data_IF_410771624684
#
_entry.id   IF_410771624684
#
_cell.length_a   1.000
_cell.length_b   1.000
_cell.length_c   1.000
_cell.angle_alpha   90.00
_cell.angle_beta   90.00
_cell.angle_gamma   90.00
#
_symmetry.space_group_name_H-M   'P 1'
#
loop_
_entity.id
_entity.type
_entity.pdbx_description
1 polymer ?
#
# COMPACT_ATOMS: atom_id res chain seq x y z
N UNK A 1 29.89 13.44 -50.17
CA UNK A 1 29.03 14.66 -49.94
C UNK A 1 28.67 15.19 -48.47
N UNK A 2 29.09 16.52 -48.28
CA UNK A 2 28.94 16.65 -47.39
C UNK A 2 27.68 17.88 -47.07
N UNK A 3 27.22 17.84 -45.80
CA UNK A 3 26.28 18.48 -45.04
C UNK A 3 26.29 19.67 -44.96
N UNK A 4 25.78 21.12 -45.41
CA UNK A 4 26.37 22.22 -44.84
C UNK A 4 25.77 22.38 -43.77
N UNK A 5 26.97 22.48 -42.86
CA UNK A 5 26.70 23.29 -41.51
C UNK A 5 26.01 24.43 -41.77
N UNK A 6 24.84 24.69 -41.03
CA UNK A 6 24.04 26.14 -40.92
C UNK A 6 24.81 26.44 -39.70
N UNK A 7 25.86 27.58 -40.68
CA UNK A 7 26.14 29.02 -39.87
C UNK A 7 25.34 29.32 -38.56
N UNK A 8 25.63 29.41 -37.32
CA UNK A 8 24.55 30.05 -36.57
C UNK A 8 25.52 31.45 -36.25
N UNK A 9 24.78 32.56 -36.32
CA UNK A 9 24.99 34.03 -36.46
C UNK A 9 25.75 34.22 -35.34
N UNK A 10 26.82 34.58 -35.61
CA UNK A 10 27.63 35.09 -33.59
C UNK A 10 27.41 36.22 -33.43
N UNK A 11 26.34 36.51 -32.42
CA UNK A 11 26.34 37.97 -31.74
C UNK A 11 25.05 37.69 -30.64
N UNK A 12 25.58 37.72 -29.92
CA UNK A 12 24.59 38.15 -28.44
C UNK A 12 23.94 39.49 -28.96
N UNK A 13 22.55 40.07 -28.99
CA UNK A 13 22.33 41.53 -29.35
C UNK A 13 22.76 42.38 -28.33
N UNK A 14 22.49 43.22 -29.13
CA UNK A 14 22.75 44.45 -28.35
C UNK A 14 22.29 44.81 -27.10
N UNK A 15 22.54 44.51 -25.85
CA UNK A 15 21.60 44.58 -24.42
C UNK A 15 21.63 46.41 -24.21
N UNK A 16 20.58 47.06 -24.99
CA UNK A 16 20.29 48.47 -24.20
C UNK A 16 19.36 47.60 -23.42
N UNK A 17 19.47 48.77 -22.48
CA UNK A 17 18.77 49.08 -21.29
C UNK A 17 18.47 50.23 -21.29
N UNK A 18 16.87 50.32 -20.79
CA UNK A 18 16.07 51.58 -20.74
C UNK A 18 16.54 52.14 -19.68
N UNK A 19 15.89 53.60 -19.78
CA UNK A 19 16.51 54.42 -18.14
C UNK A 19 16.13 53.82 -16.77
N UNK A 20 15.16 52.63 -17.07
CA UNK A 20 14.19 51.96 -16.18
C UNK A 20 14.68 50.77 -15.65
N UNK A 21 16.19 50.50 -16.25
CA UNK A 21 16.46 49.10 -16.12
C UNK A 21 15.84 48.23 -16.65
N UNK A 22 15.14 47.94 -17.89
CA UNK A 22 14.16 47.01 -18.63
C UNK A 22 15.29 46.77 -19.71
N UNK A 23 15.42 45.50 -19.82
CA UNK A 23 15.81 45.13 -21.21
C UNK A 23 15.54 45.29 -22.32
N UNK A 24 15.94 46.17 -23.19
CA UNK A 24 15.29 46.31 -24.82
C UNK A 24 16.13 45.54 -25.83
N UNK A 25 14.77 44.83 -26.18
CA UNK A 25 14.87 43.69 -27.47
C UNK A 25 15.17 44.63 -28.50
N UNK A 26 16.51 44.23 -29.52
CA UNK A 26 16.11 44.82 -30.81
C UNK A 26 15.23 44.02 -31.89
N UNK A 27 14.42 44.81 -32.00
CA UNK A 27 13.42 44.06 -32.90
C UNK A 27 13.39 44.03 -34.34
N UNK A 28 14.40 44.62 -34.95
CA UNK A 28 14.88 44.17 -36.06
C UNK A 28 15.61 42.74 -36.49
N UNK A 29 16.45 42.43 -35.08
CA UNK A 29 17.54 41.33 -34.79
C UNK A 29 16.47 40.23 -34.97
N UNK A 30 15.21 40.08 -34.32
CA UNK A 30 14.26 39.12 -33.84
C UNK A 30 13.53 39.32 -35.17
N UNK A 31 12.97 40.18 -35.63
CA UNK A 31 12.36 39.93 -36.88
C UNK A 31 13.37 38.99 -38.30
N UNK A 32 14.30 39.34 -38.18
CA UNK A 32 15.43 38.39 -39.34
C UNK A 32 15.98 36.74 -38.62
N UNK A 33 15.96 37.10 -37.36
CA UNK A 33 15.73 35.58 -36.68
C UNK A 33 14.57 34.87 -37.03
N UNK A 34 13.29 35.19 -36.58
CA UNK A 34 12.03 35.11 -37.26
C UNK A 34 11.58 34.52 -38.65
N UNK A 35 12.21 35.13 -39.11
CA UNK A 35 12.23 34.94 -41.22
C UNK A 35 13.46 34.22 -41.13
N UNK A 36 14.08 34.06 -40.62
CA UNK A 36 15.12 32.92 -41.22
C UNK A 36 14.78 31.85 -40.69
N UNK A 37 13.85 31.41 -39.44
CA UNK A 37 13.15 30.79 -39.04
C UNK A 37 12.18 30.24 -39.37
N UNK A 38 11.33 31.06 -40.39
CA UNK A 38 10.18 30.92 -41.16
C UNK A 38 10.16 30.35 -42.47
N UNK A 39 11.43 30.65 -42.98
CA UNK A 39 12.42 29.70 -44.36
C UNK A 39 12.85 31.10 -45.06
N UNK A 40 13.29 32.38 -44.54
CA UNK A 40 13.59 33.03 -45.16
C UNK A 40 14.09 32.54 -46.83
N UNK A 41 13.60 32.91 -47.61
CA UNK A 41 14.04 33.71 -49.21
C UNK A 41 14.41 32.23 -50.24
N UNK A 42 14.45 30.98 -49.66
CA UNK A 42 15.15 29.79 -50.06
C UNK A 42 13.95 29.69 -51.26
N UNK A 43 13.94 29.26 -52.05
CA UNK A 43 12.90 29.66 -53.33
C UNK A 43 11.96 28.67 -53.08
N UNK A 44 10.86 29.38 -53.68
CA UNK A 44 8.96 29.13 -53.41
C UNK A 44 8.93 27.15 -52.84
N UNK A 45 9.63 26.37 -53.27
CA UNK A 45 9.71 25.01 -53.64
C UNK A 45 10.16 24.89 -52.43
N UNK A 46 11.22 25.17 -51.73
CA UNK A 46 11.38 25.19 -50.23
C UNK A 46 10.94 24.87 -48.90
N UNK A 47 10.48 26.72 -49.18
CA UNK A 47 9.40 27.33 -48.10
C UNK A 47 8.34 26.05 -48.34
N UNK A 48 7.83 25.51 -49.24
CA UNK A 48 6.81 23.99 -49.17
C UNK A 48 6.62 23.51 -48.47
N UNK A 49 8.08 22.75 -48.96
CA UNK A 49 8.45 21.56 -48.14
C UNK A 49 9.09 21.65 -46.78
N UNK A 50 9.45 22.55 -46.48
CA UNK A 50 9.98 22.94 -45.02
C UNK A 50 7.94 23.15 -44.23
N UNK A 51 7.62 23.87 -44.86
CA UNK A 51 6.06 23.94 -44.30
C UNK A 51 5.23 22.96 -44.01
N UNK A 52 5.64 21.92 -44.89
CA UNK A 52 4.77 20.32 -44.50
C UNK A 52 5.94 19.65 -43.68
N UNK A 53 7.07 19.65 -43.50
CA UNK A 53 7.61 18.96 -42.56
C UNK A 53 7.48 19.83 -41.33
N UNK A 54 7.33 18.90 -40.20
CA UNK A 54 7.69 19.49 -39.10
C UNK A 54 9.00 19.37 -38.78
N UNK A 55 9.10 20.59 -38.17
CA UNK A 55 10.63 21.08 -37.58
C UNK A 55 10.66 19.86 -36.28
N UNK A 56 12.35 19.34 -36.65
CA UNK A 56 12.81 18.19 -36.16
C UNK A 56 12.80 18.80 -34.10
N UNK A 57 13.14 20.40 -34.53
CA UNK A 57 13.47 20.87 -32.91
C UNK A 57 11.96 21.30 -32.51
N UNK A 58 11.35 21.40 -33.26
CA UNK A 58 9.92 21.75 -32.05
C UNK A 58 9.52 20.73 -31.23
N UNK A 59 9.09 20.94 -30.42
CA UNK A 59 8.61 19.92 -29.24
C UNK A 59 6.86 19.52 -29.94
N UNK A 60 6.61 19.04 -29.90
CA UNK A 60 5.23 18.54 -30.21
C UNK A 60 4.11 19.18 -29.47
N UNK A 61 3.46 19.78 -29.68
CA UNK A 61 2.60 20.56 -28.55
C UNK A 61 1.35 19.26 -29.27
N UNK A 62 1.08 18.66 -27.88
CA UNK A 62 0.51 17.80 -27.53
C UNK A 62 -1.05 18.80 -27.86
N UNK A 63 -1.53 18.16 -28.72
CA UNK A 63 -3.10 18.99 -29.07
C UNK A 63 -3.86 18.55 -28.15
N UNK A 64 -3.91 19.85 -27.17
CA UNK A 64 -4.90 19.72 -26.10
C UNK A 64 -6.11 20.08 -26.07
N UNK A 65 -7.50 19.16 -26.18
CA UNK A 65 -8.95 20.33 -26.33
C UNK A 65 -8.91 21.35 -25.76
N UNK A 66 -9.69 22.19 -26.70
CA UNK A 66 -10.16 23.65 -26.53
C UNK A 66 -10.86 23.56 -25.27
N UNK A 67 -11.89 23.13 -24.85
CA UNK A 67 -12.60 22.92 -23.91
C UNK A 67 -12.35 22.26 -22.87
N UNK A 68 -11.86 22.43 -22.23
CA UNK A 68 -11.60 21.40 -20.32
C UNK A 68 -12.27 21.20 -19.53
N UNK A 69 -12.71 20.25 -19.24
CA UNK A 69 -13.62 19.70 -18.30
C UNK A 69 -12.89 19.81 -16.61
N UNK A 70 -13.49 20.33 -15.65
CA UNK A 70 -13.26 20.73 -14.44
C UNK A 70 -12.43 18.95 -13.38
N UNK A 71 -11.87 18.77 -12.78
CA UNK A 71 -10.97 17.57 -12.14
C UNK A 71 -11.98 16.58 -11.88
N UNK A 72 -12.59 15.48 -12.37
CA UNK A 72 -13.66 14.51 -11.97
C UNK A 72 -13.11 13.57 -11.22
N UNK A 73 -13.60 12.73 -10.28
CA UNK A 73 -12.94 11.92 -9.45
C UNK A 73 -12.63 10.37 -10.31
N UNK A 74 -11.41 9.81 -10.02
CA UNK A 74 -11.39 8.43 -10.57
C UNK A 74 -12.35 7.43 -10.49
N UNK A 75 -13.45 6.34 -11.19
CA UNK A 75 -14.08 5.48 -10.66
C UNK A 75 -13.05 4.38 -11.04
N UNK A 76 -12.70 3.76 -11.34
CA UNK A 76 -11.66 3.08 -11.64
C UNK A 76 -10.71 3.02 -10.88
N UNK A 77 -10.44 1.91 -9.96
CA UNK A 77 -9.43 1.50 -8.73
C UNK A 77 -8.06 1.00 -9.99
N UNK A 78 -6.89 2.00 -9.28
CA UNK A 78 -5.76 1.33 -9.84
C UNK A 78 -4.90 0.79 -8.76
N UNK A 79 -4.88 -1.12 -9.85
CA UNK A 79 -4.34 -1.76 -9.27
C UNK A 79 -3.31 -2.26 -9.63
N UNK A 80 -2.31 -1.81 -8.41
CA UNK A 80 -0.71 -1.63 -8.47
C UNK A 80 -0.19 -3.15 -8.25
N UNK A 81 -1.14 -4.12 -7.51
CA UNK A 81 -0.31 -5.47 -7.12
C UNK A 81 -0.62 -6.51 -8.19
N UNK A 82 -1.06 -6.08 -9.69
CA UNK A 82 -1.44 -6.90 -10.27
C UNK A 82 -0.44 -7.89 -11.14
N UNK A 83 1.08 -6.82 -11.06
CA UNK A 83 2.13 -7.81 -11.67
C UNK A 83 3.50 -7.80 -10.44
N UNK A 84 2.97 -8.21 -9.39
CA UNK A 84 3.56 -8.78 -8.05
C UNK A 84 4.16 -9.88 -7.95
N UNK A 85 5.22 -10.79 -8.20
CA UNK A 85 5.66 -11.91 -8.36
C UNK A 85 5.45 -12.45 -9.38
N UNK A 86 5.55 -11.64 -11.08
CA UNK A 86 5.66 -11.71 -12.13
C UNK A 86 6.84 -11.96 -12.98
N UNK A 87 7.85 -12.47 -13.11
CA UNK A 87 9.21 -12.28 -14.22
C UNK A 87 8.21 -12.50 -15.60
N UNK A 88 9.16 -11.30 -16.44
CA UNK A 88 8.51 -11.76 -17.30
C UNK A 88 10.08 -11.32 -18.70
N UNK A 89 10.54 -11.95 -19.36
CA UNK A 89 11.69 -11.34 -19.98
C UNK A 89 11.43 -10.80 -21.00
N UNK A 90 12.05 -9.72 -21.34
CA UNK A 90 12.42 -8.05 -21.73
C UNK A 90 13.25 -7.77 -22.71
N UNK A 91 13.16 -8.08 -24.39
CA UNK A 91 13.84 -8.16 -25.35
C UNK A 91 14.18 -6.38 -25.78
N UNK A 92 15.00 -6.05 -26.49
CA UNK A 92 14.52 -4.92 -26.65
C UNK A 92 14.31 -4.10 -27.63
N UNK A 93 13.12 -5.27 -28.53
CA UNK A 93 12.58 -4.74 -29.44
C UNK A 93 10.97 -4.53 -29.01
N UNK A 94 10.74 -4.82 -27.73
CA UNK A 94 9.19 -5.45 -27.00
C UNK A 94 8.60 -3.58 -26.91
N UNK A 95 7.46 -4.10 -27.41
CA UNK A 95 6.97 -2.32 -26.92
C UNK A 95 6.52 -1.81 -25.34
N UNK A 96 6.98 -0.81 -24.88
CA UNK A 96 6.71 -0.17 -24.23
C UNK A 96 5.54 -0.50 -22.74
N UNK A 97 4.97 -0.89 -23.56
CA UNK A 97 3.64 -1.35 -22.32
C UNK A 97 3.75 -3.05 -21.98
N UNK A 98 4.66 -3.82 -22.17
CA UNK A 98 5.07 -5.26 -22.37
C UNK A 98 6.40 -4.92 -21.41
N UNK A 99 7.30 -4.14 -21.88
CA UNK A 99 8.16 -3.56 -20.70
C UNK A 99 8.45 -3.76 -19.15
N UNK A 100 8.91 -3.87 -18.05
CA UNK A 100 9.18 -4.00 -17.18
C UNK A 100 8.71 -2.96 -16.33
N UNK A 101 7.54 -2.81 -15.81
CA UNK A 101 6.67 -1.45 -15.09
C UNK A 101 5.60 -0.95 -15.23
N UNK A 102 4.81 0.22 -14.54
CA UNK A 102 3.87 0.48 -14.84
C UNK A 102 3.81 1.30 -15.95
N UNK A 103 3.01 0.96 -17.05
CA UNK A 103 2.89 1.43 -18.25
C UNK A 103 2.02 2.98 -18.09
N UNK A 104 1.73 4.32 -18.94
CA UNK A 104 0.99 4.71 -18.82
C UNK A 104 0.59 4.98 -20.53
N UNK A 105 -0.59 4.73 -20.75
CA UNK A 105 -1.55 4.76 -22.10
C UNK A 105 -1.60 6.54 -23.16
N UNK A 106 -1.62 7.08 -22.05
CA UNK A 106 -1.93 8.83 -22.33
C UNK A 106 -0.78 9.20 -22.21
N UNK A 107 0.42 8.63 -21.59
CA UNK A 107 1.65 9.85 -21.94
C UNK A 107 2.74 9.17 -22.72
N UNK A 108 2.74 7.64 -23.16
CA UNK A 108 3.67 6.72 -23.76
C UNK A 108 5.28 6.34 -22.79
N UNK A 109 4.64 6.83 -21.28
CA UNK A 109 5.92 6.61 -20.48
C UNK A 109 5.95 5.34 -19.89
N UNK A 110 7.24 5.12 -19.60
CA UNK A 110 7.33 3.49 -18.72
C UNK A 110 7.63 4.34 -17.19
N UNK A 111 6.98 4.17 -16.34
CA UNK A 111 7.77 4.33 -14.90
C UNK A 111 7.67 3.07 -14.21
N UNK A 112 8.79 2.94 -12.97
CA UNK A 112 9.63 1.78 -12.30
C UNK A 112 8.80 1.87 -11.27
N UNK A 113 8.51 3.15 -10.50
CA UNK A 113 7.98 2.92 -9.17
C UNK A 113 6.24 2.76 -8.84
N UNK A 114 5.98 2.62 -8.12
CA UNK A 114 4.15 2.40 -8.36
C UNK A 114 4.02 3.75 -7.28
N UNK A 115 4.70 4.59 -6.36
CA UNK A 115 4.26 6.30 -6.42
C UNK A 115 4.40 6.93 -7.49
N UNK A 116 5.70 6.79 -7.83
CA UNK A 116 5.99 7.37 -9.41
C UNK A 116 4.82 7.69 -10.25
N UNK A 117 4.04 5.99 -10.60
CA UNK A 117 3.34 5.97 -11.20
C UNK A 117 1.86 6.74 -10.72
N UNK A 118 1.19 6.60 -9.60
CA UNK A 118 0.18 7.36 -8.99
C UNK A 118 0.59 8.80 -9.17
N UNK A 119 1.78 9.37 -8.66
CA UNK A 119 2.10 10.76 -8.76
C UNK A 119 1.93 11.17 -10.67
N UNK A 120 2.56 10.53 -11.34
CA UNK A 120 2.11 10.50 -13.23
C UNK A 120 0.94 10.84 -13.21
N UNK A 121 0.03 10.00 -12.99
CA UNK A 121 -1.35 9.99 -13.47
C UNK A 121 -2.29 10.82 -12.82
N UNK A 122 -1.56 11.91 -11.67
CA UNK A 122 -1.97 12.89 -11.13
C UNK A 122 -1.25 14.25 -11.19
N UNK A 123 -0.44 14.02 -12.72
CA UNK A 123 -0.18 15.18 -12.94
C UNK A 123 -0.27 15.97 -13.78
N UNK A 124 0.22 17.31 -13.82
CA UNK A 124 -1.01 18.04 -14.55
C UNK A 124 -0.92 18.11 -16.11
N UNK A 125 0.52 17.37 -16.46
CA UNK A 125 0.46 16.97 -17.84
C UNK A 125 -0.22 15.79 -18.69
N UNK A 126 -0.55 14.41 -17.35
CA UNK A 126 -1.27 13.80 -17.76
C UNK A 126 -2.86 14.30 -17.42
N UNK A 127 -3.39 14.93 -17.08
CA UNK A 127 -4.60 15.69 -16.58
C UNK A 127 -4.88 16.84 -17.49
N UNK A 128 -4.02 17.43 -18.33
CA UNK A 128 -4.08 18.04 -19.83
C UNK A 128 -4.32 16.77 -20.51
N UNK A 129 -3.48 15.90 -20.93
CA UNK A 129 -3.82 15.21 -22.16
C UNK A 129 -5.25 14.55 -22.11
N UNK A 130 -5.79 14.24 -20.74
CA UNK A 130 -7.18 14.30 -20.48
C UNK A 130 -7.62 14.63 -20.61
N UNK A 131 -7.79 16.34 -21.60
CA UNK A 131 -8.68 17.17 -21.11
C UNK A 131 -9.46 17.59 -20.04
N UNK A 132 -8.50 17.49 -18.82
CA UNK A 132 -8.90 17.57 -17.36
C UNK A 132 -7.92 19.14 -17.01
N UNK A 133 -8.89 20.05 -16.31
CA UNK A 133 -8.32 21.22 -15.93
C UNK A 133 -8.15 20.59 -14.67
N UNK A 134 -6.77 21.44 -13.43
CA UNK A 134 -6.77 21.07 -12.30
C UNK A 134 -7.84 21.64 -11.59
N UNK A 135 -9.03 22.16 -11.53
CA UNK A 135 -9.49 23.05 -10.81
C UNK A 135 -11.08 22.31 -11.02
N UNK A 136 -11.40 21.83 -9.38
CA UNK A 136 -12.41 21.19 -8.65
C UNK A 136 -13.31 22.35 -9.07
N UNK A 137 -14.99 21.65 -8.89
CA UNK A 137 -15.96 22.18 -9.01
C UNK A 137 -16.30 22.58 -7.85
N UNK A 138 -16.55 24.29 -7.53
CA UNK A 138 -17.33 24.67 -6.22
C UNK A 138 -19.01 24.71 -5.90
N UNK A 139 -18.92 23.32 -4.93
CA UNK A 139 -20.03 22.63 -4.57
C UNK A 139 -20.80 23.24 -3.11
N UNK A 140 -21.98 23.13 -3.24
CA UNK A 140 -23.38 24.01 -2.17
C UNK A 140 -22.77 23.27 -1.03
N UNK A 141 -23.17 24.23 0.14
CA UNK A 141 -23.06 23.95 1.31
C UNK A 141 -24.03 22.25 1.85
N UNK A 142 -24.93 22.54 1.12
CA UNK A 142 -25.82 21.06 1.61
C UNK A 142 -24.96 20.16 1.23
N UNK A 143 -24.62 20.15 -0.38
CA UNK A 143 -23.48 18.84 -0.83
C UNK A 143 -22.53 18.45 0.21
N UNK A 144 -21.62 19.42 0.94
CA UNK A 144 -21.14 19.35 1.61
C UNK A 144 -21.06 18.68 2.93
N UNK A 145 -22.18 18.62 3.53
CA UNK A 145 -23.50 18.29 4.44
C UNK A 145 -23.67 17.01 4.71
N UNK A 146 -23.96 16.69 3.33
CA UNK A 146 -24.21 15.26 3.18
C UNK A 146 -23.48 14.09 2.96
N UNK A 147 -21.90 14.68 2.27
CA UNK A 147 -20.98 13.88 2.10
C UNK A 147 -19.97 13.95 3.42
N UNK A 148 -20.39 14.76 4.25
CA UNK A 148 -19.78 14.81 5.10
C UNK A 148 -20.40 13.81 6.67
N UNK A 149 -21.80 13.92 6.23
CA UNK A 149 -22.68 12.81 7.14
C UNK A 149 -22.55 11.41 6.51
N UNK A 150 -22.16 10.93 5.55
CA UNK A 150 -21.65 9.56 4.92
C UNK A 150 -20.86 9.19 5.15
N UNK A 151 -19.97 10.21 5.41
CA UNK A 151 -18.40 9.90 5.96
C UNK A 151 -18.61 9.21 7.38
N UNK A 152 -19.35 10.20 8.29
CA UNK A 152 -19.25 9.64 9.90
C UNK A 152 -19.82 8.48 9.82
N UNK A 153 -20.70 7.86 9.00
CA UNK A 153 -22.13 6.92 8.76
C UNK A 153 -20.76 5.94 8.15
N UNK A 154 -20.41 5.99 7.52
CA UNK A 154 -18.55 4.63 7.14
C UNK A 154 -18.30 4.72 8.19
N UNK A 155 -17.57 5.95 8.96
CA UNK A 155 -16.55 5.51 10.04
C UNK A 155 -17.40 5.17 10.88
N UNK A 156 -18.58 5.19 11.94
CA UNK A 156 -19.15 4.50 12.63
C UNK A 156 -19.43 3.59 12.28
N UNK A 157 -19.81 2.71 11.35
CA UNK A 157 -19.98 1.46 10.86
C UNK A 157 -18.52 0.74 11.39
N UNK A 158 -17.10 1.07 10.77
CA UNK A 158 -15.68 0.46 11.08
C UNK A 158 -15.96 0.90 12.51
N UNK A 159 -15.84 1.47 13.45
CA UNK A 159 -15.83 1.92 14.91
C UNK A 159 -16.92 0.95 15.38
N UNK A 160 -17.44 0.59 15.18
CA UNK A 160 -18.91 -0.20 15.72
C UNK A 160 -18.47 -1.99 15.64
N UNK A 161 -17.85 -2.01 14.55
CA UNK A 161 -17.17 -3.53 13.76
C UNK A 161 -16.39 -3.33 14.64
N UNK A 162 -15.30 -2.78 15.23
CA UNK A 162 -14.13 -2.77 16.43
C UNK A 162 -14.05 -2.57 17.55
N UNK A 163 -15.59 -2.06 17.94
CA UNK A 163 -15.98 -2.24 19.31
C UNK A 163 -16.66 -3.52 19.78
N UNK A 164 -17.12 -4.16 18.61
CA UNK A 164 -18.14 -5.29 18.89
C UNK A 164 -17.09 -6.47 19.07
N UNK A 165 -15.94 -6.52 18.02
CA UNK A 165 -14.48 -7.24 18.46
C UNK A 165 -14.11 -7.18 19.46
N UNK A 166 -13.75 -6.04 20.14
CA UNK A 166 -13.48 -5.65 21.30
C UNK A 166 -14.20 -5.99 22.91
N UNK A 167 -15.76 -5.84 22.68
CA UNK A 167 -16.56 -7.04 23.75
C UNK A 167 -16.32 -7.89 23.60
N UNK A 168 -16.60 -8.61 22.64
CA UNK A 168 -16.42 -10.39 22.22
C UNK A 168 -15.05 -10.91 22.41
N UNK A 169 -13.91 -10.18 22.12
CA UNK A 169 -12.91 -10.36 23.09
C UNK A 169 -12.61 -9.97 24.57
N UNK A 170 -13.29 -9.36 24.89
CA UNK A 170 -13.80 -9.14 26.76
C UNK A 170 -14.65 -10.04 27.23
N UNK A 171 -15.48 -10.81 26.61
CA UNK A 171 -16.15 -11.27 27.15
C UNK A 171 -15.26 -12.84 26.96
N UNK A 172 -14.40 -13.32 26.45
CA UNK A 172 -13.77 -14.45 26.27
C UNK A 172 -12.61 -14.58 27.12
N UNK A 173 -11.83 -13.01 27.57
CA UNK A 173 -11.02 -13.09 28.80
C UNK A 173 -11.55 -13.52 29.79
N UNK A 174 -12.49 -12.87 29.75
CA UNK A 174 -13.50 -12.97 31.73
C UNK A 174 -13.95 -14.69 31.82
N UNK A 175 -14.75 -15.30 30.63
CA UNK A 175 -14.58 -16.60 30.28
C UNK A 175 -13.41 -17.30 31.58
N UNK A 176 -12.17 -17.02 30.53
CA UNK A 176 -10.81 -17.87 30.59
C UNK A 176 -10.47 -17.80 32.38
N UNK A 177 -10.57 -16.34 32.79
CA UNK A 177 -10.44 -15.99 34.13
C UNK A 177 -10.96 -16.58 34.90
N UNK A 178 -12.67 -17.06 34.45
CA UNK A 178 -13.41 -18.12 35.61
C UNK A 178 -12.67 -18.82 35.83
N UNK A 179 -12.61 -19.75 34.70
CA UNK A 179 -12.53 -21.09 34.56
C UNK A 179 -10.86 -21.17 35.03
N UNK A 180 -9.87 -20.16 35.09
CA UNK A 180 -8.62 -20.47 35.52
C UNK A 180 -8.91 -20.18 37.49
N UNK A 181 -9.63 -19.39 37.88
CA UNK A 181 -10.43 -19.43 39.05
C UNK A 181 -11.05 -20.53 39.89
N UNK A 182 -11.84 -20.71 39.19
CA UNK A 182 -12.38 -22.14 39.54
C UNK A 182 -11.54 -23.58 39.70
N UNK A 183 -10.36 -23.62 38.98
CA UNK A 183 -9.52 -24.45 38.45
C UNK A 183 -8.24 -24.08 39.57
N UNK A 184 -8.14 -22.82 40.04
CA UNK A 184 -7.37 -22.59 41.17
C UNK A 184 -7.96 -22.83 42.66
N UNK A 185 -9.43 -22.82 42.72
CA UNK A 185 -10.30 -23.22 43.95
C UNK A 185 -10.33 -24.69 44.07
N UNK A 186 -10.41 -25.54 42.92
CA UNK A 186 -10.68 -26.90 42.67
C UNK A 186 -9.12 -27.58 43.64
N UNK A 187 -8.23 -26.97 43.04
CA UNK A 187 -6.68 -27.14 43.20
C UNK A 187 -6.40 -27.08 44.74
N UNK A 188 -7.26 -26.09 45.22
CA UNK A 188 -7.04 -25.66 46.58
C UNK A 188 -7.72 -26.73 47.87
N UNK A 189 -8.88 -26.90 47.46
CA UNK A 189 -10.29 -28.12 48.06
C UNK A 189 -9.31 -29.38 47.81
N UNK A 190 -8.76 -29.79 46.69
CA UNK A 190 -8.29 -31.22 46.66
C UNK A 190 -6.94 -31.42 47.11
N UNK A 191 -5.89 -29.91 47.53
CA UNK A 191 -4.46 -29.43 48.37
C UNK A 191 -5.35 -29.75 50.31
N UNK A 192 -6.38 -29.55 50.28
CA UNK A 192 -7.10 -29.37 51.95
C UNK A 192 -7.70 -30.66 51.90
N UNK A 193 -8.03 -31.92 51.08
CA UNK A 193 -8.86 -32.85 51.44
C UNK A 193 -7.41 -34.15 50.96
N UNK A 194 -6.60 -33.60 50.77
CA UNK A 194 -5.67 -34.69 50.61
C UNK A 194 -4.45 -34.59 52.23
N UNK A 195 -4.60 -33.24 52.67
CA UNK A 195 -3.93 -33.18 53.79
C UNK A 195 -4.70 -33.74 54.80
N UNK A 196 -6.43 -33.56 55.16
CA UNK A 196 -7.37 -34.29 55.82
C UNK A 196 -7.03 -35.64 56.08
N UNK A 197 -7.13 -35.90 54.86
CA UNK A 197 -6.99 -37.71 54.57
C UNK A 197 -5.36 -37.90 55.27
N UNK A 198 -4.92 -37.01 55.01
CA UNK A 198 -3.27 -37.49 55.72
C UNK A 198 -3.27 -37.43 57.02
N UNK A 199 -3.93 -36.57 57.65
CA UNK A 199 -3.39 -36.22 58.87
C UNK A 199 -4.75 -37.71 59.87
N UNK A 200 -5.82 -37.60 58.83
CA UNK A 200 -6.43 -38.95 59.12
C UNK A 200 -5.81 -40.25 59.39
N UNK A 201 -4.98 -40.36 58.05
CA UNK A 201 -4.46 -41.89 58.17
C UNK A 201 -3.35 -41.96 59.43
N UNK A 202 -2.53 -40.48 59.30
CA UNK A 202 -1.36 -40.57 60.74
C UNK A 202 -2.12 -41.04 62.34
N UNK A 203 -3.35 -39.99 62.73
CA UNK A 203 -4.06 -40.64 63.68
C UNK A 203 -4.68 -41.70 63.42
N UNK A 204 -4.74 -42.62 62.44
CA UNK A 204 -5.12 -43.99 62.15
C UNK A 204 -4.16 -45.03 62.59
N UNK A 205 -2.72 -44.44 62.12
CA UNK A 205 -1.73 -45.21 62.20
C UNK A 205 -0.90 -44.96 63.31
N UNK A 206 -1.27 -43.78 64.16
CA UNK A 206 -0.74 -43.67 65.40
C UNK A 206 -1.80 -44.95 66.43
N UNK A 207 -3.13 -44.94 66.33
CA UNK A 207 -3.82 -45.75 66.88
C UNK A 207 -4.13 -47.76 66.74
N UNK A 208 -3.74 -47.76 64.91
CA UNK A 208 -2.88 -49.41 65.05
C UNK A 208 -1.47 -49.62 65.45
N UNK A 209 -0.56 -48.47 66.01
CA UNK A 209 0.81 -49.21 66.71
C UNK A 209 0.28 -49.30 68.01
N UNK A 210 -0.51 -49.47 68.31
CA UNK A 210 -1.46 -49.94 69.67
C UNK A 210 -1.58 -51.31 69.69
N UNK A 211 -2.18 -52.11 68.91
CA UNK A 211 -2.26 -53.46 68.43
C UNK A 211 -1.92 -53.77 67.48
N UNK A 212 -0.18 -54.61 67.46
CA UNK A 212 0.22 -54.80 66.00
C UNK A 212 -0.13 -56.92 65.91
N UNK A 213 -1.17 -56.99 65.37
CA UNK A 213 -1.62 -58.64 65.19
C UNK A 213 -1.37 -58.40 63.50
N UNK A 214 -0.86 -59.85 62.88
CA UNK A 214 -0.05 -59.64 61.18
C UNK A 214 -0.91 -60.52 60.50
N UNK A 215 -1.63 -59.56 59.46
CA UNK A 215 -2.14 -60.31 58.27
C UNK A 215 -1.75 -59.27 57.14
N UNK A 216 -2.32 -60.34 55.63
CA UNK A 216 -1.36 -59.81 54.76
C UNK A 216 -2.42 -58.63 53.79
N UNK A 217 -2.24 -57.42 53.95
CA UNK A 217 -2.36 -56.48 52.56
C UNK A 217 -3.84 -56.61 51.66
N UNK A 218 -5.14 -56.46 52.27
CA UNK A 218 -6.38 -56.03 51.30
C UNK A 218 -5.78 -55.26 50.47
N UNK A 219 -4.70 -54.57 50.25
CA UNK A 219 -4.20 -53.49 49.39
C UNK A 219 -3.91 -54.11 47.83
N UNK A 220 -3.18 -55.15 48.24
CA UNK A 220 -2.80 -56.15 46.18
C UNK A 220 -4.15 -56.60 46.36
N UNK A 221 -5.25 -56.89 46.27
CA UNK A 221 -6.50 -57.20 45.58
C UNK A 221 -7.28 -56.31 45.36
N UNK A 222 -7.54 -55.11 46.03
CA UNK A 222 -7.70 -53.86 45.06
C UNK A 222 -7.08 -53.48 43.96
N UNK A 223 -5.84 -53.67 44.14
CA UNK A 223 -4.82 -53.15 43.15
C UNK A 223 -5.55 -54.34 41.59
N UNK A 224 -5.09 -55.47 41.93
CA UNK A 224 -5.83 -56.66 40.90
C UNK A 224 -7.38 -56.44 40.49
N UNK A 225 -7.75 -55.91 41.52
CA UNK A 225 -9.40 -56.09 41.30
C UNK A 225 -9.77 -54.88 40.04
N UNK A 226 -8.44 -53.59 39.94
CA UNK A 226 -9.00 -52.21 39.66
C UNK A 226 -7.70 -52.50 38.26
N UNK A 227 -7.43 -54.00 37.40
CA UNK A 227 -6.85 -54.30 36.56
C UNK A 227 -5.03 -53.28 36.61
N UNK A 228 -4.60 -53.12 37.47
CA UNK A 228 -3.36 -52.51 37.55
C UNK A 228 -2.36 -53.74 37.86
N UNK A 229 -1.17 -53.68 36.96
CA UNK A 229 -0.51 -54.87 36.78
C UNK A 229 0.83 -54.63 37.87
N UNK A 230 0.52 -55.45 39.00
CA UNK A 230 1.41 -55.37 40.34
C UNK A 230 2.65 -56.20 40.17
N UNK A 231 3.30 -56.64 38.64
CA UNK A 231 4.80 -57.03 38.79
C UNK A 231 5.20 -56.15 37.45
N UNK A 232 6.09 -55.58 37.64
CA UNK A 232 7.17 -54.83 36.84
C UNK A 232 8.53 -55.36 37.31
N UNK A 233 8.69 -56.67 36.43
CA UNK A 233 9.76 -57.15 36.44
C UNK A 233 11.03 -56.35 36.23
N UNK A 234 12.34 -55.96 37.01
CA UNK A 234 13.62 -55.34 36.62
C UNK A 234 13.93 -56.10 35.91
N UNK A 235 14.20 -56.17 34.46
CA UNK A 235 14.86 -57.19 33.75
C UNK A 235 16.59 -56.46 33.66
N UNK A 236 17.22 -56.74 34.88
CA UNK A 236 18.63 -56.78 34.52
C UNK A 236 19.32 -57.67 33.57
N UNK A 237 19.70 -57.23 32.91
CA UNK A 237 21.08 -57.14 32.01
C UNK A 237 21.41 -56.40 31.14
#
# INVERSE_FOLDING_TARGET
MEHPKAEIPPGKPATQVDALGRKVWDKSYYAKVAENKAGGQSGSVEQSIATLLPDPLRKPVFAVPEVRENLKRRKETVDVTKDVGKVRVINALTHKSQQGGFYCKVCDCLLKDSQAYMDHLNGRKHNRMLGMTMRVEKVDAKTVAEALRRRVMQQSVSKHAVEELHRDAQERIKELEAEEREMKQRRKMNKKGKQDTKSGKIKKEEVQEATNDRQPDATEELMRSMGLPTNFVQSTK
#
